data_IF_266068718224
#
_entry.id   IF_266068718224
#
_cell.length_a   1.000
_cell.length_b   1.000
_cell.length_c   1.000
_cell.angle_alpha   90.00
_cell.angle_beta   90.00
_cell.angle_gamma   90.00
#
_symmetry.space_group_name_H-M   'P 1'
#
loop_
_entity.id
_entity.type
_entity.pdbx_description
1 polymer ?
#
# COMPACT_ATOMS: atom_id res chain seq x y z
N UNK A 1 -9.87 11.58 -8.53
CA UNK A 1 -10.66 10.12 -8.51
C UNK A 1 -11.06 10.11 -7.16
N UNK A 2 -11.90 9.34 -7.34
CA UNK A 2 -12.55 8.72 -5.82
C UNK A 2 -12.58 7.01 -6.17
N UNK A 3 -11.83 6.25 -4.91
CA UNK A 3 -12.20 4.82 -4.93
C UNK A 3 -13.29 4.57 -3.14
N UNK A 4 -14.16 3.84 -3.70
CA UNK A 4 -14.75 3.44 -2.45
C UNK A 4 -14.59 1.89 -2.52
N UNK A 5 -14.69 1.31 -1.13
CA UNK A 5 -14.77 -0.31 -0.63
C UNK A 5 -16.10 0.07 0.76
N UNK A 6 -16.62 -0.74 0.54
CA UNK A 6 -17.84 -1.33 1.06
C UNK A 6 -17.43 -2.13 2.43
N UNK A 7 -16.52 -2.51 2.28
CA UNK A 7 -15.62 -3.42 2.86
C UNK A 7 -14.68 -2.50 3.77
N UNK A 8 -14.20 -0.78 3.77
CA UNK A 8 -13.40 -0.33 3.92
C UNK A 8 -11.86 -0.77 3.35
N UNK A 9 -10.95 0.06 3.85
CA UNK A 9 -9.52 0.08 3.15
C UNK A 9 -8.76 -0.47 4.34
N UNK A 10 -7.62 -1.64 4.23
CA UNK A 10 -6.89 -2.08 5.52
C UNK A 10 -6.61 -1.04 6.51
N UNK A 11 -6.35 0.04 5.98
CA UNK A 11 -5.56 1.41 7.07
C UNK A 11 -7.28 1.47 7.74
N UNK A 12 -8.24 1.86 7.62
CA UNK A 12 -9.57 2.08 7.80
C UNK A 12 -10.00 0.82 9.11
N UNK A 13 -9.88 0.10 8.94
CA UNK A 13 -9.60 -1.57 9.55
C UNK A 13 -9.12 -0.83 10.96
N UNK A 14 -8.24 -0.35 11.15
CA UNK A 14 -7.52 0.41 12.60
C UNK A 14 -8.20 1.35 13.21
N UNK A 15 -9.33 2.07 12.88
CA UNK A 15 -9.90 3.44 13.49
C UNK A 15 -11.57 2.93 14.25
N UNK A 16 -11.46 3.93 15.49
CA UNK A 16 -12.76 2.95 15.88
C UNK A 16 -14.32 3.44 15.81
N UNK A 17 -13.96 4.51 14.83
CA UNK A 17 -14.89 4.95 14.01
C UNK A 17 -14.61 5.13 12.62
N UNK A 18 -15.21 4.49 11.73
CA UNK A 18 -14.15 4.10 10.19
C UNK A 18 -13.98 4.88 9.58
N UNK A 19 -12.70 4.86 9.09
CA UNK A 19 -12.46 5.92 8.13
C UNK A 19 -13.22 5.47 7.13
N UNK A 20 -13.46 6.91 6.52
CA UNK A 20 -14.58 6.45 5.30
C UNK A 20 -14.37 5.66 4.21
N UNK A 21 -15.14 5.16 3.60
CA UNK A 21 -14.76 4.36 2.71
C UNK A 21 -13.94 4.88 1.49
N UNK A 22 -13.61 5.70 1.19
CA UNK A 22 -13.26 6.69 0.14
C UNK A 22 -12.37 7.11 0.36
N UNK A 23 -11.27 6.68 -0.95
CA UNK A 23 -10.36 7.14 -1.25
C UNK A 23 -9.94 8.26 -2.77
N UNK A 24 -9.79 9.49 -1.87
CA UNK A 24 -9.41 10.21 -2.67
C UNK A 24 -7.58 10.32 -3.92
N UNK A 25 -7.73 9.81 -4.83
CA UNK A 25 -6.74 9.84 -5.68
C UNK A 25 -6.21 11.05 -6.18
N UNK A 26 -5.23 11.69 -5.80
CA UNK A 26 -4.41 12.80 -6.02
C UNK A 26 -3.74 12.65 -7.15
N UNK A 27 -2.78 13.71 -7.95
CA UNK A 27 -1.96 13.45 -8.70
C UNK A 27 -0.88 12.83 -8.17
N UNK A 28 -0.41 13.38 -6.89
CA UNK A 28 1.00 12.83 -6.33
C UNK A 28 0.88 11.24 -5.72
N UNK A 29 -0.57 10.80 -5.81
CA UNK A 29 -0.65 9.65 -5.73
C UNK A 29 -0.33 9.00 -6.58
N UNK A 30 -1.47 9.44 -7.71
CA UNK A 30 -1.01 8.50 -8.91
C UNK A 30 0.56 8.57 -9.83
N UNK A 31 1.11 9.92 -9.03
CA UNK A 31 2.27 9.88 -9.69
C UNK A 31 3.28 8.64 -8.99
N UNK A 32 2.82 8.23 -7.76
CA UNK A 32 3.65 7.29 -6.93
C UNK A 32 3.39 6.14 -7.58
N UNK A 33 2.40 5.88 -8.15
CA UNK A 33 1.55 4.53 -8.64
C UNK A 33 2.32 4.35 -9.97
N UNK A 34 2.61 5.40 -11.04
CA UNK A 34 3.09 5.27 -12.07
C UNK A 34 4.74 5.36 -12.20
N UNK A 35 5.36 5.17 -11.27
CA UNK A 35 7.38 4.84 -10.98
C UNK A 35 7.05 3.44 -10.19
N UNK A 36 5.83 3.31 -9.92
CA UNK A 36 5.99 1.61 -9.32
C UNK A 36 5.21 0.59 -10.33
N UNK A 37 4.70 1.23 -11.35
CA UNK A 37 3.72 0.56 -12.43
C UNK A 37 5.32 0.41 -13.43
N UNK A 38 5.87 1.29 -13.71
CA UNK A 38 7.33 1.36 -14.67
C UNK A 38 8.27 0.71 -13.59
N UNK A 39 8.70 0.01 -12.51
CA UNK A 39 9.30 -0.53 -11.58
C UNK A 39 9.24 -2.06 -12.07
N UNK A 40 7.50 -2.38 -12.12
CA UNK A 40 7.11 -3.74 -11.87
C UNK A 40 6.88 -3.83 -13.76
N UNK A 41 6.90 -3.08 -14.90
CA UNK A 41 7.18 -3.61 -16.27
C UNK A 41 7.82 -3.88 -16.83
N UNK A 42 9.03 -2.91 -16.29
CA UNK A 42 10.70 -2.96 -16.64
C UNK A 42 11.23 -4.89 -15.71
N UNK A 43 10.14 -4.99 -14.60
CA UNK A 43 10.41 -6.29 -13.74
C UNK A 43 10.29 -7.80 -14.43
N UNK A 44 9.02 -7.35 -15.04
CA UNK A 44 8.03 -8.16 -15.89
C UNK A 44 8.62 -8.62 -17.29
N UNK A 45 9.56 -7.17 -18.48
CA UNK A 45 10.18 -7.14 -19.79
C UNK A 45 11.19 -7.81 -19.08
N UNK A 46 12.48 -7.78 -18.54
CA UNK A 46 13.65 -8.27 -18.13
C UNK A 46 14.10 -9.49 -17.68
N UNK A 47 13.38 -10.95 -18.09
CA UNK A 47 13.46 -12.58 -17.48
C UNK A 47 15.35 -12.28 -16.64
N UNK A 48 16.11 -12.01 -17.30
CA UNK A 48 17.50 -11.55 -16.87
C UNK A 48 17.57 -10.75 -15.62
N UNK A 49 16.89 -9.91 -15.51
CA UNK A 49 17.40 -9.10 -13.95
C UNK A 49 16.41 -9.15 -12.71
N UNK A 50 15.85 -10.87 -13.19
CA UNK A 50 15.39 -11.14 -11.76
C UNK A 50 16.30 -11.27 -10.24
N UNK A 51 17.96 -11.73 -10.86
CA UNK A 51 18.61 -11.70 -9.82
C UNK A 51 18.88 -10.32 -9.36
N UNK A 52 18.86 -9.24 -9.63
CA UNK A 52 18.97 -7.50 -8.94
C UNK A 52 17.35 -7.07 -8.88
N UNK A 53 17.27 -7.34 -7.38
CA UNK A 53 15.63 -7.04 -6.59
C UNK A 53 15.88 -5.73 -5.99
N UNK A 54 17.29 -4.72 -5.85
CA UNK A 54 17.40 -3.13 -5.67
C UNK A 54 16.30 -2.69 -6.47
N UNK A 55 16.15 -2.32 -7.66
CA UNK A 55 15.13 -1.42 -8.76
C UNK A 55 13.91 -1.79 -7.88
N UNK A 56 13.13 -2.97 -7.65
CA UNK A 56 12.28 -3.30 -7.17
C UNK A 56 11.41 -2.57 -5.36
N UNK A 57 12.71 -2.28 -4.81
CA UNK A 57 12.87 -1.71 -3.17
C UNK A 57 12.57 -0.26 -3.06
N UNK A 58 11.36 -0.06 -3.12
CA UNK A 58 11.05 1.50 -3.27
C UNK A 58 10.44 1.88 -1.44
N UNK A 59 10.91 3.27 -0.80
CA UNK A 59 10.75 3.96 0.25
C UNK A 59 10.02 5.21 -0.30
N UNK A 60 8.79 5.04 0.19
CA UNK A 60 8.01 6.40 -0.38
C UNK A 60 7.95 7.38 1.13
N UNK A 61 8.55 8.48 0.72
CA UNK A 61 9.25 9.46 1.82
C UNK A 61 8.22 10.18 1.65
N UNK A 62 7.31 11.33 2.62
CA UNK A 62 6.75 12.38 2.41
C UNK A 62 6.42 12.97 3.87
N UNK A 63 5.81 14.46 4.31
CA UNK A 63 5.62 14.82 5.20
C UNK A 63 4.69 14.56 6.15
N UNK A 64 4.63 14.19 7.12
CA UNK A 64 4.11 13.65 8.52
C UNK A 64 2.41 14.00 8.58
N UNK A 65 1.34 12.95 8.23
CA UNK A 65 0.19 13.16 8.39
C UNK A 65 -0.18 13.46 6.84
N UNK A 66 0.21 13.74 5.78
CA UNK A 66 -0.38 13.66 4.24
C UNK A 66 -1.10 12.92 3.77
N UNK A 67 -0.92 11.66 4.70
CA UNK A 67 -1.73 10.18 3.93
C UNK A 67 -1.41 9.32 3.06
N UNK A 68 -0.20 9.41 3.76
CA UNK A 68 0.98 8.03 2.77
C UNK A 68 0.31 6.57 2.79
N UNK A 69 0.00 6.85 3.96
CA UNK A 69 -1.01 5.56 4.70
C UNK A 69 -2.23 5.20 3.73
N UNK A 70 -2.73 6.17 4.51
CA UNK A 70 -4.24 5.82 3.76
C UNK A 70 -4.66 6.02 2.88
N UNK A 71 -3.58 7.41 1.70
CA UNK A 71 -3.95 7.03 0.19
C UNK A 71 -3.32 6.35 -0.21
N UNK A 72 -1.47 6.93 -0.68
CA UNK A 72 -1.08 6.27 -1.38
C UNK A 72 -0.77 4.41 -0.90
N UNK A 73 -0.70 4.17 0.12
CA UNK A 73 -0.87 2.56 0.51
C UNK A 73 -1.91 1.73 -0.25
N UNK A 74 -3.24 2.54 0.47
CA UNK A 74 -4.37 2.02 -0.42
C UNK A 74 -4.62 2.20 -1.49
N UNK A 75 -4.26 2.81 -2.52
CA UNK A 75 -4.17 3.25 -3.56
C UNK A 75 -3.13 2.26 -4.40
N UNK A 76 -2.05 1.58 -3.96
CA UNK A 76 -1.24 1.16 -4.70
C UNK A 76 -1.66 -0.65 -4.36
N UNK A 77 -2.16 -0.88 -2.82
CA UNK A 77 -2.71 -1.98 -2.89
C UNK A 77 -4.65 -2.31 -4.20
N UNK A 78 -5.54 -1.40 -4.03
CA UNK A 78 -5.92 -1.46 -5.72
C UNK A 78 -5.09 -1.37 -6.57
N UNK A 79 -4.36 -1.12 -7.22
CA UNK A 79 -3.78 -1.18 -8.40
C UNK A 79 -3.15 -2.67 -8.11
N UNK A 80 -2.47 -2.58 -7.43
CA UNK A 80 -1.53 -4.23 -7.54
C UNK A 80 -2.87 -5.24 -7.39
N UNK A 81 -3.48 -5.19 -7.26
CA UNK A 81 -4.60 -5.93 -7.15
C UNK A 81 -5.67 -6.38 -8.42
N UNK A 82 -5.87 -4.88 -8.80
CA UNK A 82 -6.17 -5.22 -10.30
C UNK A 82 -5.43 -5.55 -11.60
N UNK A 83 -3.78 -5.37 -10.98
CA UNK A 83 -2.47 -5.96 -12.33
C UNK A 83 -3.03 -7.60 -12.50
N UNK A 84 -2.36 -7.76 -13.67
CA UNK A 84 -2.60 -9.17 -14.35
C UNK A 84 -2.31 -9.82 -13.06
N UNK A 85 -2.47 -10.89 -12.89
CA UNK A 85 -2.79 -12.02 -12.03
C UNK A 85 -1.65 -12.85 -12.74
N UNK A 86 -1.73 -13.17 -13.94
CA UNK A 86 -0.58 -14.07 -14.26
C UNK A 86 0.69 -13.75 -14.06
N UNK A 87 1.18 -12.40 -13.85
CA UNK A 87 2.33 -11.77 -13.58
C UNK A 87 2.13 -11.90 -12.24
N UNK A 88 1.51 -10.91 -11.69
CA UNK A 88 1.36 -11.26 -10.03
C UNK A 88 0.23 -11.37 -9.41
N UNK A 89 0.63 -12.63 -8.53
CA UNK A 89 0.12 -13.49 -8.22
C UNK A 89 -0.07 -13.67 -6.89
N UNK A 90 0.21 -12.71 -5.80
CA UNK A 90 -0.19 -12.36 -4.71
C UNK A 90 1.03 -10.86 -4.07
N UNK A 91 -0.39 -10.71 -3.41
CA UNK A 91 -0.22 -9.29 -2.62
C UNK A 91 0.10 -9.38 -1.41
N UNK A 92 1.08 -8.99 -0.62
CA UNK A 92 1.34 -9.01 0.90
C UNK A 92 0.97 -7.57 1.59
N UNK A 93 0.16 -6.90 2.66
CA UNK A 93 0.14 -6.01 3.12
C UNK A 93 0.09 -5.91 4.47
N UNK A 94 1.57 -5.03 5.05
CA UNK A 94 1.56 -5.39 6.49
C UNK A 94 1.33 -3.77 6.46
N UNK A 95 0.48 -3.76 7.96
CA UNK A 95 0.55 -2.19 8.56
C UNK A 95 0.63 -2.60 10.20
N UNK A 96 1.18 -1.90 10.81
CA UNK A 96 1.35 -1.83 12.50
C UNK A 96 1.82 -3.54 12.98
N UNK A 97 0.47 -3.83 13.20
CA UNK A 97 0.91 -5.41 13.57
C UNK A 97 0.16 -6.60 12.62
N UNK A 98 -0.43 -5.68 11.88
CA UNK A 98 -1.76 -6.78 11.00
C UNK A 98 -1.13 -6.96 9.73
N UNK A 99 -1.04 -8.37 9.15
CA UNK A 99 -0.80 -8.37 7.58
C UNK A 99 -1.97 -9.45 7.41
N UNK A 100 -1.91 -9.03 5.73
CA UNK A 100 -2.72 -9.10 4.75
C UNK A 100 -1.71 -10.03 3.70
N UNK A 101 -2.62 -11.09 3.25
CA UNK A 101 -1.80 -11.94 2.32
C UNK A 101 -3.37 -11.97 0.70
N UNK A 102 -3.22 -11.38 -0.08
CA UNK A 102 -4.38 -11.38 -0.93
C UNK A 102 -3.59 -12.18 -1.79
N UNK A 103 -4.35 -13.35 -2.33
CA UNK A 103 -4.02 -14.28 -3.62
C UNK A 103 -5.37 -14.07 -4.49
N UNK A 104 -4.47 -13.40 -5.40
CA UNK A 104 -5.22 -12.99 -6.65
C UNK A 104 -5.69 -14.26 -7.31
N UNK A 105 -4.68 -15.48 -7.54
CA UNK A 105 -5.12 -16.77 -8.33
C UNK A 105 -6.57 -17.35 -7.97
N UNK A 106 -6.74 -17.91 -6.78
CA UNK A 106 -7.84 -18.03 -5.89
C UNK A 106 -8.88 -17.43 -4.83
N UNK A 107 -8.66 -15.79 -5.54
CA UNK A 107 -9.31 -14.96 -5.01
C UNK A 107 -9.34 -14.62 -3.81
N UNK A 108 -8.36 -14.64 -2.80
CA UNK A 108 -8.54 -14.98 -1.39
C UNK A 108 -8.04 -14.28 -0.43
N UNK A 109 -8.30 -13.69 0.77
CA UNK A 109 -7.85 -12.83 1.74
C UNK A 109 -7.43 -13.36 2.97
N UNK A 110 -6.20 -13.60 3.51
CA UNK A 110 -5.45 -13.94 4.89
C UNK A 110 -5.16 -12.99 5.46
N UNK A 111 -5.93 -13.09 7.16
CA UNK A 111 -5.44 -11.92 7.72
C UNK A 111 -4.42 -13.16 8.60
N UNK A 112 -3.27 -12.27 9.28
CA UNK A 112 -2.37 -12.81 9.99
C UNK A 112 -2.33 -11.97 11.15
N UNK A 113 -1.88 -12.69 12.33
CA UNK A 113 -1.86 -11.61 13.76
C UNK A 113 -0.37 -10.96 13.89
N UNK A 114 -0.38 -10.36 14.82
CA UNK A 114 0.81 -9.71 15.51
C UNK A 114 2.19 -10.81 15.02
N UNK A 115 1.79 -11.82 16.36
CA UNK A 115 2.48 -12.91 16.45
C UNK A 115 3.17 -13.59 15.24
N UNK A 116 2.38 -13.47 14.27
CA UNK A 116 2.94 -14.73 13.01
C UNK A 116 4.08 -14.46 12.25
N UNK A 117 4.98 -14.58 12.06
CA UNK A 117 6.28 -14.65 11.19
C UNK A 117 5.79 -14.69 9.71
N UNK A 118 5.52 -13.00 9.17
CA UNK A 118 4.81 -13.24 7.74
C UNK A 118 5.98 -13.96 6.68
N UNK A 119 7.43 -13.41 7.14
CA UNK A 119 8.49 -13.54 6.43
C UNK A 119 9.12 -15.06 6.19
N UNK A 120 8.53 -15.94 7.02
CA UNK A 120 8.45 -17.26 6.71
C UNK A 120 7.53 -17.96 5.76
N UNK A 121 6.05 -17.04 5.68
CA UNK A 121 4.70 -17.26 4.51
C UNK A 121 5.41 -16.70 3.16
N UNK A 122 5.60 -15.82 3.57
CA UNK A 122 6.45 -15.29 1.80
C UNK A 122 7.83 -15.71 1.47
N UNK A 123 8.40 -16.10 2.41
CA UNK A 123 9.96 -16.62 2.20
C UNK A 123 9.30 -18.46 1.27
N UNK A 124 8.10 -19.21 1.95
CA UNK A 124 8.03 -20.55 1.24
C UNK A 124 6.94 -20.27 -0.03
N UNK A 125 6.27 -19.52 -0.16
CA UNK A 125 5.95 -18.76 -1.25
C UNK A 125 6.78 -18.28 -2.27
N UNK A 126 7.97 -18.07 -2.38
CA UNK A 126 8.69 -17.19 -2.93
C UNK A 126 9.56 -18.84 -3.74
N UNK A 127 9.95 -19.45 -2.80
CA UNK A 127 10.52 -20.75 -3.16
C UNK A 127 9.89 -21.83 -4.24
N UNK A 128 8.49 -21.43 -3.66
CA UNK A 128 7.59 -22.02 -5.03
C UNK A 128 7.39 -21.40 -6.20
N UNK A 129 8.13 -20.75 -6.76
CA UNK A 129 8.45 -19.53 -7.61
C UNK A 129 7.42 -18.66 -7.86
N UNK A 130 6.40 -18.27 -6.80
CA UNK A 130 5.28 -17.67 -6.75
C UNK A 130 5.43 -15.89 -6.59
N UNK A 131 5.47 -15.38 -7.68
CA UNK A 131 5.04 -14.00 -7.59
C UNK A 131 4.69 -12.80 -6.85
N UNK A 132 5.20 -11.93 -6.38
CA UNK A 132 3.96 -11.01 -5.38
C UNK A 132 5.30 -9.88 -5.34
N UNK A 133 4.14 -9.38 -4.81
CA UNK A 133 4.57 -7.83 -4.19
C UNK A 133 4.19 -7.11 -2.73
N UNK A 134 5.05 -6.72 -2.31
CA UNK A 134 4.87 -5.95 -1.12
C UNK A 134 4.83 -4.51 -0.40
N UNK A 135 3.61 -4.15 0.28
CA UNK A 135 3.04 -3.10 0.72
C UNK A 135 3.55 -2.88 2.02
N UNK A 136 4.35 -2.66 2.80
CA UNK A 136 5.11 -2.56 4.06
C UNK A 136 4.85 -0.92 4.79
N UNK A 137 3.75 -0.92 5.46
CA UNK A 137 3.42 0.38 5.65
C UNK A 137 4.13 0.50 7.51
N UNK A 138 5.24 1.24 7.72
CA UNK A 138 5.27 1.22 9.08
C UNK A 138 4.78 2.63 9.69
N UNK A 139 3.62 1.93 10.26
CA UNK A 139 2.92 2.71 11.24
C UNK A 139 3.18 2.79 12.21
N UNK A 140 3.91 2.17 13.30
CA UNK A 140 5.02 2.56 14.19
C UNK A 140 5.70 2.54 14.17
N UNK A 141 6.66 2.95 15.42
CA UNK A 141 7.56 3.51 15.41
C UNK A 141 8.79 2.34 16.28
N UNK A 142 9.57 2.48 14.78
CA UNK A 142 10.56 0.62 15.57
C UNK A 142 10.72 -0.68 14.59
N UNK A 143 9.43 -0.47 14.02
CA UNK A 143 9.13 -1.49 13.50
C UNK A 143 9.57 -1.72 12.06
N UNK A 144 10.08 -1.31 11.61
CA UNK A 144 11.16 -1.22 10.03
C UNK A 144 10.57 -2.68 9.81
N UNK A 145 10.87 -2.97 8.56
CA UNK A 145 10.77 -4.23 7.64
C UNK A 145 12.09 -4.86 8.20
N UNK A 146 12.02 -6.28 8.29
CA UNK A 146 13.44 -7.27 8.38
C UNK A 146 14.15 -7.16 7.03
N UNK A 147 15.50 -6.74 7.14
CA UNK A 147 16.51 -6.78 6.12
C UNK A 147 16.30 -8.07 5.49
N UNK A 148 15.99 -8.90 5.53
CA UNK A 148 15.94 -10.41 4.54
C UNK A 148 14.21 -10.12 3.49
N UNK A 149 13.93 -8.86 3.65
CA UNK A 149 12.56 -8.85 2.63
C UNK A 149 13.09 -7.70 1.63
N UNK A 150 12.41 -7.60 0.45
CA UNK A 150 11.93 -8.36 -0.25
C UNK A 150 11.96 -9.92 0.05
N UNK A 151 11.48 -11.01 -0.27
CA UNK A 151 11.96 -12.21 -0.66
C UNK A 151 12.73 -12.21 -2.55
N UNK A 152 13.47 -12.87 -2.37
CA UNK A 152 13.35 -13.38 -3.59
C UNK A 152 12.83 -13.58 -4.73
N UNK A 153 12.70 -12.35 -5.91
CA UNK A 153 11.95 -11.98 -7.43
C UNK A 153 10.54 -11.76 -6.60
N UNK A 154 10.83 -11.28 -5.42
CA UNK A 154 9.35 -9.93 -4.97
C UNK A 154 9.66 -8.94 -5.33
N UNK A 155 8.81 -7.75 -5.51
CA UNK A 155 9.10 -6.58 -5.40
C UNK A 155 8.26 -5.81 -4.01
N UNK A 156 8.82 -4.88 -3.67
CA UNK A 156 8.12 -4.25 -2.34
C UNK A 156 8.66 -2.79 -2.33
N UNK A 157 6.84 -1.86 -1.54
CA UNK A 157 7.33 -0.35 -0.83
C UNK A 157 7.43 -0.32 0.55
N UNK A 158 7.85 0.22 0.85
CA UNK A 158 8.00 0.38 2.10
C UNK A 158 7.26 2.38 2.37
N UNK A 159 5.82 1.66 3.04
CA UNK A 159 5.04 3.07 3.42
C UNK A 159 5.89 4.03 4.75
N UNK A 160 6.41 4.70 4.36
CA UNK A 160 7.06 5.66 5.72
C UNK A 160 5.75 6.29 6.63
N UNK A 161 6.62 6.02 8.37
CA UNK A 161 5.98 6.51 9.09
C UNK A 161 6.25 8.14 8.77
N UNK A 162 5.17 8.93 9.84
CA UNK A 162 5.21 10.08 10.12
C UNK A 162 6.38 10.60 10.96
N UNK A 163 7.22 9.29 11.44
CA UNK A 163 8.36 10.27 12.08
C UNK A 163 9.90 9.98 11.05
N UNK A 164 10.30 10.69 10.93
CA UNK A 164 11.50 10.55 10.07
C UNK A 164 13.15 9.99 9.85
N UNK A 165 13.29 9.90 11.35
CA UNK A 165 14.29 9.47 11.67
C UNK A 165 14.84 7.98 11.79
N UNK A 166 13.66 7.28 11.82
CA UNK A 166 13.60 5.34 11.00
C UNK A 166 13.61 4.98 10.10
N UNK A 167 13.77 5.11 8.87
CA UNK A 167 13.90 4.51 7.76
C UNK A 167 15.07 4.85 6.89
N UNK A 168 15.52 5.89 7.22
CA UNK A 168 16.82 6.15 6.31
C UNK A 168 17.92 5.18 6.55
N UNK A 169 18.24 4.88 7.88
CA UNK A 169 19.81 3.79 7.58
C UNK A 169 19.14 2.50 7.39
N UNK A 170 17.67 2.28 6.91
CA UNK A 170 17.09 0.85 6.66
C UNK A 170 17.47 1.07 5.34
N UNK A 171 17.06 1.80 4.53
CA UNK A 171 16.88 2.73 3.63
C UNK A 171 18.20 2.22 2.07
N UNK A 172 18.90 3.25 3.35
CA UNK A 172 20.42 2.73 2.80
C UNK A 172 21.28 1.61 3.15
N UNK A 173 20.68 0.90 3.93
CA UNK A 173 21.29 -0.39 3.90
C UNK A 173 21.27 -1.30 3.47
N UNK A 174 19.23 -1.66 2.84
CA UNK A 174 19.03 -1.98 1.98
C UNK A 174 19.29 -2.00 0.17
N UNK A 175 19.24 -0.69 0.36
CA UNK A 175 19.10 -0.01 -1.23
C UNK A 175 18.61 0.43 -1.63
N UNK A 176 17.47 0.95 -1.29
CA UNK A 176 16.44 1.59 -1.59
C UNK A 176 16.23 2.14 -2.01
N UNK A 177 15.51 2.75 -3.22
CA UNK A 177 15.36 3.98 -4.11
C UNK A 177 13.98 4.39 -3.30
N UNK A 178 14.05 6.54 -3.11
CA UNK A 178 13.42 7.11 -2.42
C UNK A 178 12.33 7.17 -3.51
N UNK A 179 11.34 7.38 -3.22
CA UNK A 179 9.88 8.09 -4.03
C UNK A 179 9.45 9.28 -2.98
N UNK A 180 9.52 10.48 -3.25
CA UNK A 180 9.00 11.69 -2.33
C UNK A 180 7.84 12.21 -2.95
N UNK A 181 6.68 12.06 -2.02
CA UNK A 181 5.42 12.44 -2.14
C UNK A 181 5.46 13.54 -1.45
N UNK A 182 4.99 14.42 -2.49
CA UNK A 182 4.10 16.12 -2.56
C UNK A 182 3.10 16.39 -1.42
N UNK A 183 2.67 17.48 -1.27
CA UNK A 183 1.85 17.51 -0.77
C UNK A 183 0.82 18.21 -1.55
N UNK A 184 -0.48 17.40 -1.66
CA UNK A 184 -1.83 17.76 -2.89
C UNK A 184 -1.96 19.41 -2.76
N UNK A 185 -1.90 19.56 -4.13
CA UNK A 185 -1.67 20.64 -4.41
C UNK A 185 -3.91 21.68 -4.06
N UNK A 186 -3.71 22.44 -3.92
CA UNK A 186 -4.86 23.78 -3.46
C UNK A 186 -6.53 23.08 -4.55
N UNK A 187 -5.75 22.52 -5.51
CA UNK A 187 -7.19 22.11 -6.39
C UNK A 187 -7.64 20.69 -6.66
N UNK A 188 -6.54 19.79 -5.27
CA UNK A 188 -6.87 18.27 -4.82
C UNK A 188 -7.49 18.89 -3.80
N UNK A 189 -7.23 19.16 -2.96
CA UNK A 189 -7.60 19.62 -1.63
C UNK A 189 -9.22 20.64 -1.47
N UNK A 190 -9.53 21.47 -2.87
CA UNK A 190 -10.48 22.07 -2.92
C UNK A 190 -11.96 20.69 -3.52
N UNK A 191 -11.30 20.01 -4.21
CA UNK A 191 -11.84 18.74 -4.84
C UNK A 191 -12.26 17.55 -3.52
N UNK A 192 -11.09 17.19 -2.66
CA UNK A 192 -11.61 16.84 -0.95
C UNK A 192 -12.61 17.04 -0.42
N UNK A 193 -12.89 18.53 -0.41
CA UNK A 193 -13.36 19.27 0.61
C UNK A 193 -15.06 19.15 -0.01
N UNK A 194 -14.86 19.33 -1.54
CA UNK A 194 -16.38 19.24 -2.13
C UNK A 194 -16.62 17.74 -2.15
N UNK A 195 -16.21 16.74 -2.47
CA UNK A 195 -16.82 15.46 -2.25
C UNK A 195 -16.84 15.02 -0.64
N UNK A 196 -16.33 15.34 0.34
CA UNK A 196 -16.37 15.62 1.61
C UNK A 196 -17.88 15.97 2.13
N UNK A 197 -18.46 17.03 1.32
CA UNK A 197 -19.71 17.97 1.73
C UNK A 197 -20.62 17.36 0.92
N UNK A 198 -20.53 16.56 -0.27
CA UNK A 198 -21.86 16.03 -1.11
C UNK A 198 -21.57 14.72 -0.34
N UNK A 199 -20.65 13.77 0.00
CA UNK A 199 -21.05 12.32 0.84
C UNK A 199 -21.71 12.33 1.91
N UNK A 200 -21.14 13.63 3.12
CA UNK A 200 -21.86 13.72 4.50
C UNK A 200 -23.36 14.06 4.14
N UNK A 201 -23.79 14.65 3.15
CA UNK A 201 -25.07 15.07 2.55
C UNK A 201 -26.29 13.73 2.60
N UNK A 202 -25.47 12.90 1.73
CA UNK A 202 -26.00 11.53 1.41
C UNK A 202 -25.98 10.33 2.51
N UNK A 203 -24.78 10.58 3.19
CA UNK A 203 -25.12 9.62 4.44
C UNK A 203 -26.12 10.09 5.07
N UNK A 204 -26.68 11.51 5.63
CA UNK A 204 -27.64 12.16 6.66
C UNK A 204 -28.61 11.52 5.78
N UNK A 205 -29.68 11.66 4.70
CA UNK A 205 -30.11 11.45 4.17
C UNK A 205 -30.82 9.99 3.92
N UNK A 206 -29.69 9.10 4.18
CA UNK A 206 -30.03 7.72 3.92
C UNK A 206 -30.24 7.18 5.83
N UNK A 207 -29.81 7.65 7.02
CA UNK A 207 -30.05 7.64 8.11
C UNK A 207 -31.52 7.79 8.53
N UNK A 208 -31.78 8.98 7.84
CA UNK A 208 -33.23 9.49 8.13
C UNK A 208 -34.51 8.79 7.16
N UNK A 209 -33.75 8.05 6.38
CA UNK A 209 -35.11 6.62 5.58
C UNK A 209 -35.06 6.05 6.31
N UNK A 210 -34.33 4.97 6.99
CA UNK A 210 -33.70 3.98 7.85
C UNK A 210 -34.28 4.41 9.20
N UNK A 211 -34.94 4.90 9.85
CA UNK A 211 -35.80 5.50 10.89
C UNK A 211 -37.33 5.70 10.64
N UNK A 212 -37.54 5.40 9.46
CA UNK A 212 -39.00 4.94 9.03
C UNK A 212 -39.42 3.91 8.88
#
# INVERSE_FOLDING_TARGET
>A
MVLASDKGWPYSWNVPYGAGNDLCVNWEVERVWQIVLDDITEWFSNFDLTLNSSHLLRVLIGTPGIGKSVNAGSYLLYQLLHYDAEKLQVVAYVIADRKFLFDKITETVKKYGGASIIVDILDELSDRGVKGYIIYDVALKGRQPPNTLPCEGWGMIVVTSPNTNNYESWAKLVGAEQIIINCPEENDVRAMCIWKEHSGQVEEEEEEEADY
#
